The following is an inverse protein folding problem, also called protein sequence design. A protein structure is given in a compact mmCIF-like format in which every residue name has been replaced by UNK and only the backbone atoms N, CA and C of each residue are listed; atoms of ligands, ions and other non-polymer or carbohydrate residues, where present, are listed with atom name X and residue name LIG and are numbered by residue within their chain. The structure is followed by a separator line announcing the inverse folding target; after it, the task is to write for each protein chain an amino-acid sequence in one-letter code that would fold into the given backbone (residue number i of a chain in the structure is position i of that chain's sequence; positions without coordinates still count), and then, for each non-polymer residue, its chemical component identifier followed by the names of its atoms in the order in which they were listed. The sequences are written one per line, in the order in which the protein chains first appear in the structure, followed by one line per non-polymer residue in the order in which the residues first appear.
data_IF_203862048816
#
_entry.id   IF_203862048816
#
_cell.length_a   1.000
_cell.length_b   1.000
_cell.length_c   1.000
_cell.angle_alpha   90.00
_cell.angle_beta   90.00
_cell.angle_gamma   90.00
#
_symmetry.space_group_name_H-M   'P 1'
#
loop_
_entity.id
_entity.type
_entity.pdbx_description
1 polymer ?
#
# COMPACT_ATOMS: atom_id res chain seq x y z
N UNK A 1 22.30 -40.15 -10.95
CA UNK A 1 21.01 -39.91 -10.85
C UNK A 1 20.50 -38.78 -11.64
N UNK A 2 19.92 -38.07 -12.98
CA UNK A 2 19.64 -36.73 -13.13
C UNK A 2 18.30 -37.34 -13.50
N UNK A 3 17.05 -36.56 -13.15
CA UNK A 3 15.59 -36.90 -13.65
C UNK A 3 15.52 -35.83 -14.85
N UNK A 4 15.74 -36.13 -16.22
CA UNK A 4 15.23 -35.69 -17.15
C UNK A 4 14.01 -35.32 -17.21
N UNK A 5 14.05 -33.77 -17.27
CA UNK A 5 12.78 -33.12 -17.00
C UNK A 5 12.55 -33.29 -18.65
N UNK A 6 11.09 -33.52 -18.81
CA UNK A 6 10.26 -34.06 -19.67
C UNK A 6 9.94 -32.89 -20.46
N UNK A 7 10.22 -31.90 -21.87
CA UNK A 7 9.55 -31.02 -22.36
C UNK A 7 8.11 -31.01 -22.18
N UNK A 8 7.47 -30.43 -21.41
CA UNK A 8 5.89 -30.85 -22.03
C UNK A 8 5.64 -29.60 -22.89
N UNK A 9 5.36 -30.28 -24.34
CA UNK A 9 4.62 -29.82 -25.72
C UNK A 9 3.59 -29.26 -25.56
N UNK A 10 3.43 -27.95 -25.36
CA UNK A 10 2.04 -27.44 -25.24
C UNK A 10 1.20 -27.86 -27.02
N UNK A 11 0.76 -28.93 -26.62
CA UNK A 11 -0.92 -29.71 -28.04
C UNK A 11 -1.57 -29.35 -27.71
N UNK A 12 -2.11 -28.13 -28.12
CA UNK A 12 -3.60 -27.96 -28.18
C UNK A 12 -3.83 -26.55 -28.45
N UNK A 13 -4.46 -26.61 -29.49
CA UNK A 13 -5.47 -25.45 -30.00
C UNK A 13 -6.22 -24.61 -29.07
N UNK A 14 -5.46 -22.92 -28.52
CA UNK A 14 -5.99 -22.38 -27.47
C UNK A 14 -7.77 -22.46 -28.24
N UNK A 15 -8.56 -23.05 -27.85
CA UNK A 15 -9.80 -23.09 -28.04
C UNK A 15 -10.56 -21.83 -27.64
N UNK A 16 -9.90 -20.49 -28.09
CA UNK A 16 -10.05 -19.41 -28.43
C UNK A 16 -11.36 -19.19 -29.13
N UNK A 17 -12.85 -18.21 -28.81
CA UNK A 17 -13.66 -18.36 -29.96
C UNK A 17 -13.40 -17.76 -30.95
N UNK A 18 -13.35 -18.14 -32.06
CA UNK A 18 -12.82 -17.22 -33.48
C UNK A 18 -11.39 -17.22 -33.86
N UNK A 19 -11.09 -18.08 -34.68
CA UNK A 19 -9.69 -18.06 -35.90
C UNK A 19 -9.92 -16.24 -36.25
N UNK A 20 -8.90 -15.71 -35.67
CA UNK A 20 -8.37 -13.97 -36.74
C UNK A 20 -8.44 -14.48 -38.17
N UNK A 21 -9.52 -14.17 -39.20
CA UNK A 21 -9.66 -14.15 -40.41
C UNK A 21 -9.02 -13.34 -40.97
N UNK A 22 -7.41 -13.27 -41.05
CA UNK A 22 -6.89 -12.46 -41.96
C UNK A 22 -5.60 -12.31 -41.78
N UNK A 23 -4.22 -11.69 -42.22
CA UNK A 23 -2.78 -11.68 -41.94
C UNK A 23 -2.47 -11.17 -40.37
N UNK A 24 -2.30 -12.38 -39.79
CA UNK A 24 -1.16 -12.54 -38.43
C UNK A 24 -0.90 -10.99 -37.60
N UNK A 25 0.03 -10.66 -39.09
CA UNK A 25 0.34 -9.03 -38.76
C UNK A 25 -1.13 -7.79 -37.94
N UNK A 26 -2.25 -7.89 -38.29
CA UNK A 26 -3.43 -7.38 -38.17
C UNK A 26 -3.87 -8.04 -36.95
N UNK A 27 -3.58 -9.54 -36.60
CA UNK A 27 -4.12 -10.00 -35.33
C UNK A 27 -3.14 -9.40 -33.86
N UNK A 28 -1.54 -9.40 -34.46
CA UNK A 28 -0.80 -9.06 -33.34
C UNK A 28 -1.14 -7.22 -33.37
N UNK A 29 -1.27 -6.54 -34.28
CA UNK A 29 -1.71 -5.26 -34.14
C UNK A 29 -2.80 -4.84 -33.40
N UNK A 30 -4.23 -5.38 -33.39
CA UNK A 30 -5.40 -5.38 -33.18
C UNK A 30 -5.31 -6.01 -31.04
N UNK A 31 -4.30 -7.09 -31.17
CA UNK A 31 -4.38 -7.26 -29.51
C UNK A 31 -3.11 -6.16 -28.81
N UNK A 32 -2.42 -6.00 -29.22
CA UNK A 32 -1.23 -5.11 -28.72
C UNK A 32 -1.96 -3.59 -28.44
N UNK A 33 -3.00 -3.49 -29.34
CA UNK A 33 -4.02 -2.37 -29.38
C UNK A 33 -4.93 -2.33 -27.95
N UNK A 34 -5.15 -3.46 -27.74
CA UNK A 34 -6.23 -3.89 -26.73
C UNK A 34 -5.63 -4.09 -25.78
N UNK A 35 -4.26 -4.50 -25.46
CA UNK A 35 -3.31 -4.80 -24.05
C UNK A 35 -2.94 -3.26 -23.48
N UNK A 36 -3.00 -1.95 -24.87
CA UNK A 36 -2.70 -0.64 -24.23
C UNK A 36 -3.59 -0.55 -23.64
N UNK A 37 -4.77 -0.50 -24.17
CA UNK A 37 -6.09 0.40 -23.48
C UNK A 37 -6.65 -0.46 -22.44
N UNK A 38 -6.53 -1.85 -21.92
CA UNK A 38 -6.76 -2.19 -20.69
C UNK A 38 -5.54 -2.02 -19.86
N UNK A 39 -4.31 -1.52 -20.28
CA UNK A 39 -3.48 -1.17 -18.96
C UNK A 39 -3.96 0.04 -18.85
N UNK A 40 -4.58 1.12 -19.96
CA UNK A 40 -4.59 2.57 -19.34
C UNK A 40 -5.97 2.66 -18.72
N UNK A 41 -6.93 1.83 -19.19
CA UNK A 41 -7.73 1.32 -17.88
C UNK A 41 -7.91 1.34 -16.21
N UNK A 42 -6.36 0.24 -15.93
CA UNK A 42 -6.25 0.50 -15.10
C UNK A 42 -5.44 1.03 -14.41
N UNK A 43 -4.83 2.40 -14.93
CA UNK A 43 -4.31 3.70 -14.41
C UNK A 43 -5.13 4.51 -14.07
N UNK A 44 -6.63 4.42 -14.36
CA UNK A 44 -8.03 5.73 -14.39
C UNK A 44 -8.57 5.72 -13.54
N UNK A 45 -8.09 4.27 -12.35
CA UNK A 45 -9.56 4.14 -11.15
C UNK A 45 -9.25 5.10 -10.22
N UNK A 46 -7.86 6.19 -9.89
CA UNK A 46 -7.77 7.03 -8.97
C UNK A 46 -8.43 8.42 -9.80
N UNK A 47 -9.54 8.53 -9.36
CA UNK A 47 -10.81 9.84 -9.38
C UNK A 47 -11.27 9.37 -8.32
N UNK A 48 -10.91 10.41 -7.78
CA UNK A 48 -11.53 10.64 -6.08
C UNK A 48 -13.10 10.54 -5.98
N UNK A 49 -13.47 9.84 -5.19
CA UNK A 49 -14.66 9.78 -4.04
C UNK A 49 -14.35 8.87 -3.07
N UNK A 50 -13.98 9.41 -1.92
CA UNK A 50 -14.08 9.02 -0.67
C UNK A 50 -14.09 10.27 0.59
N UNK A 51 -15.14 10.73 0.15
CA UNK A 51 -16.10 10.56 1.69
C UNK A 51 -16.53 9.70 2.26
N UNK A 52 -16.10 8.71 3.14
CA UNK A 52 -16.18 8.19 2.97
C UNK A 52 -17.05 8.37 4.81
N UNK A 53 -18.05 7.55 4.31
CA UNK A 53 -18.90 7.34 5.87
C UNK A 53 -18.58 6.31 6.30
N UNK A 54 -17.30 6.35 7.23
CA UNK A 54 -16.44 5.30 8.17
C UNK A 54 -17.32 5.24 8.99
N UNK A 55 -18.07 4.04 9.05
CA UNK A 55 -18.23 3.46 10.26
C UNK A 55 -17.16 2.92 11.06
N UNK A 56 -16.87 3.66 11.88
CA UNK A 56 -15.82 3.34 12.73
C UNK A 56 -15.77 2.00 13.12
N UNK A 57 -14.85 0.91 12.60
CA UNK A 57 -15.50 -0.38 12.81
C UNK A 57 -14.13 -1.08 14.41
N UNK A 58 -14.32 -1.52 15.34
CA UNK A 58 -13.50 -2.22 16.22
C UNK A 58 -12.41 -2.30 15.80
N UNK A 59 -11.36 -2.35 14.53
CA UNK A 59 -10.18 -3.14 14.08
C UNK A 59 -9.89 -1.51 13.73
N UNK A 60 -10.54 -0.03 13.58
CA UNK A 60 -10.02 0.84 13.07
C UNK A 60 -9.16 1.89 14.09
N UNK A 61 -9.83 1.02 15.03
CA UNK A 61 -8.88 1.56 16.62
C UNK A 61 -7.95 0.68 16.82
N UNK A 62 -7.57 -0.20 16.47
CA UNK A 62 -6.40 -0.79 16.53
C UNK A 62 -5.29 -0.72 15.79
N UNK A 63 -5.84 -0.16 14.32
CA UNK A 63 -4.79 0.29 13.67
C UNK A 63 -4.60 1.89 13.37
N UNK A 64 -4.95 2.27 14.34
CA UNK A 64 -4.74 4.04 14.41
C UNK A 64 -3.88 3.74 16.32
N UNK A 65 -4.21 2.19 16.76
CA UNK A 65 -3.13 2.49 18.03
C UNK A 65 -1.88 1.84 17.24
N UNK A 66 -1.86 0.85 16.44
CA UNK A 66 -0.33 0.21 15.94
C UNK A 66 0.37 1.68 15.49
N UNK A 67 -0.31 2.70 13.94
CA UNK A 67 0.31 3.45 13.92
C UNK A 67 1.11 4.92 14.44
N UNK A 68 0.20 4.67 15.63
CA UNK A 68 0.83 5.63 16.57
C UNK A 68 2.03 5.56 17.50
N UNK A 69 1.73 3.83 17.59
CA UNK A 69 3.11 3.57 17.99
C UNK A 69 4.38 3.10 16.92
N UNK A 70 3.94 3.47 15.68
CA UNK A 70 5.16 3.41 14.89
C UNK A 70 5.75 4.48 15.26
N UNK A 71 5.10 5.94 14.40
CA UNK A 71 4.96 7.11 14.57
C UNK A 71 5.93 7.28 15.85
N UNK A 72 5.77 7.08 17.02
CA UNK A 72 6.35 7.50 17.98
C UNK A 72 7.94 6.87 17.97
N UNK A 73 7.84 5.36 17.81
CA UNK A 73 9.17 5.09 17.87
C UNK A 73 10.57 5.51 16.17
N UNK A 74 9.77 6.15 15.53
CA UNK A 74 10.34 6.36 14.07
C UNK A 74 10.88 7.74 14.94
N UNK A 75 9.93 8.38 15.23
CA UNK A 75 10.58 9.70 16.00
C UNK A 75 11.48 9.37 16.86
N UNK A 76 11.79 9.08 17.56
CA UNK A 76 12.38 8.68 18.84
C UNK A 76 13.72 8.41 18.56
N UNK A 77 13.80 6.91 17.45
CA UNK A 77 15.04 6.65 16.87
C UNK A 77 15.55 7.25 15.87
N UNK A 78 14.64 8.56 15.02
CA UNK A 78 15.17 9.35 13.83
C UNK A 78 15.57 10.49 14.35
N UNK A 79 15.12 10.77 15.68
CA UNK A 79 15.09 12.32 16.05
C UNK A 79 15.44 12.60 17.33
N UNK A 80 15.29 12.13 18.13
CA UNK A 80 15.79 11.33 19.77
C UNK A 80 17.20 11.65 20.11
N UNK A 81 18.24 11.44 19.24
CA UNK A 81 19.64 11.23 19.03
C UNK A 81 20.58 11.74 18.38
N UNK A 82 19.54 13.00 18.13
CA UNK A 82 20.26 13.89 16.49
C UNK A 82 21.02 15.30 17.42
N UNK A 83 22.30 15.29 16.58
CA UNK A 83 22.77 16.40 17.76
C UNK A 83 22.49 17.38 17.48
N UNK A 84 21.72 18.07 16.40
CA UNK A 84 20.99 19.33 16.26
C UNK A 84 19.96 19.78 17.47
N UNK A 85 18.87 18.89 17.64
CA UNK A 85 17.99 18.78 18.22
C UNK A 85 18.65 18.94 19.79
N UNK A 86 19.48 17.87 20.32
CA UNK A 86 20.02 17.70 22.00
C UNK A 86 21.00 19.25 22.19
N UNK A 87 21.64 20.29 20.93
CA UNK A 87 22.26 21.00 20.92
C UNK A 87 21.33 22.64 21.40
N UNK A 88 20.49 22.17 21.21
CA UNK A 88 19.56 23.51 21.38
C UNK A 88 18.51 23.31 22.04
N UNK A 89 18.12 24.14 23.47
CA UNK A 89 17.11 23.87 24.00
C UNK A 89 15.92 24.11 23.65
N UNK A 90 15.86 25.14 22.72
CA UNK A 90 14.63 25.39 22.30
C UNK A 90 13.65 24.07 21.61
N UNK A 91 14.57 23.46 20.48
CA UNK A 91 14.76 22.07 19.82
C UNK A 91 13.88 21.03 20.55
N UNK A 92 14.72 20.72 21.84
CA UNK A 92 14.73 19.37 22.60
C UNK A 92 13.69 19.91 23.09
N UNK A 93 13.14 20.87 23.66
CA UNK A 93 11.74 21.51 24.78
C UNK A 93 10.56 20.82 23.44
N UNK A 94 10.85 21.33 22.19
CA UNK A 94 9.74 20.84 20.83
C UNK A 94 9.37 19.70 20.55
N UNK A 95 10.39 19.07 20.52
CA UNK A 95 10.66 17.33 20.47
C UNK A 95 10.09 16.73 21.35
N UNK A 96 10.23 17.12 22.46
CA UNK A 96 10.14 16.28 23.68
C UNK A 96 8.33 16.66 24.01
N UNK A 97 7.80 17.70 24.09
CA UNK A 97 6.59 18.00 23.53
C UNK A 97 5.66 17.33 22.41
N UNK A 98 6.34 16.81 21.07
CA UNK A 98 6.15 16.04 20.30
C UNK A 98 6.05 14.65 20.33
N UNK A 99 7.01 13.90 21.47
CA UNK A 99 7.03 12.44 21.92
C UNK A 99 5.98 12.76 22.97
N UNK A 100 5.78 13.70 23.57
CA UNK A 100 4.36 13.47 24.57
C UNK A 100 2.57 13.87 24.38
N UNK A 101 2.80 14.14 23.07
CA UNK A 101 1.42 14.50 22.39
C UNK A 101 1.06 13.02 21.90
N UNK A 102 2.42 12.40 21.12
CA UNK A 102 1.94 10.97 20.62
C UNK A 102 1.92 9.97 21.45
N UNK A 103 2.55 10.14 22.60
CA UNK A 103 2.33 9.34 23.67
C UNK A 103 0.37 9.52 24.28
N UNK A 104 0.34 10.69 24.13
CA UNK A 104 -0.88 10.85 24.68
C UNK A 104 -1.98 10.56 23.76
N UNK A 105 -1.59 10.68 22.85
CA UNK A 105 -2.89 10.41 21.58
C UNK A 105 -3.07 8.98 21.50
N UNK A 106 -1.91 7.87 22.27
CA UNK A 106 -1.92 6.60 21.91
C UNK A 106 -2.74 6.24 23.21
N UNK A 107 -2.13 6.72 24.18
CA UNK A 107 -3.43 6.59 25.36
C UNK A 107 -4.80 6.46 25.25
N UNK A 108 -5.35 7.98 24.61
CA UNK A 108 -6.56 7.99 24.27
C UNK A 108 -7.23 7.72 23.57
N UNK A 109 -6.61 7.01 22.54
CA UNK A 109 -6.89 5.70 21.59
C UNK A 109 -7.19 4.46 22.24
N UNK A 110 -6.24 3.99 23.37
CA UNK A 110 -6.42 2.94 23.97
C UNK A 110 -7.84 3.15 24.48
N UNK A 111 -8.31 4.16 25.41
CA UNK A 111 -9.21 4.31 26.03
C UNK A 111 -10.40 4.48 25.40
N UNK A 112 -10.39 5.13 24.40
CA UNK A 112 -11.86 4.77 23.20
C UNK A 112 -11.84 3.45 22.82
N UNK A 113 -10.81 2.74 22.36
CA UNK A 113 -11.03 1.10 22.13
C UNK A 113 -11.35 0.39 22.69
N UNK A 114 -11.36 0.77 24.60
CA UNK A 114 -12.03 -0.24 25.15
C UNK A 114 -13.48 -0.23 25.52
N UNK A 115 -14.04 1.29 25.00
CA UNK A 115 -15.41 1.83 25.33
C UNK A 115 -16.82 1.21 23.71
N UNK A 116 -15.35 0.94 22.66
CA UNK A 116 -15.90 0.77 21.35
C UNK A 116 -16.57 -0.34 21.52
#
# INVERSE_FOLDING_TARGET
MAFGVKKTEHNGAKKGRGAYWGKKRFAKFESNRRRRLDGKSMLVSDKGDCMQSSTIDKYSYHEALDRTWILLNNLESSLGEHPVIKGNPQTTELYEKAVENLAQLYQKLGEISVES
#
